data_IF_729957763372
#
_entry.id   IF_729957763372
#
_cell.length_a   1.000
_cell.length_b   1.000
_cell.length_c   1.000
_cell.angle_alpha   90.00
_cell.angle_beta   90.00
_cell.angle_gamma   90.00
#
_symmetry.space_group_name_H-M   'P 1'
#
loop_
_entity.id
_entity.type
_entity.pdbx_description
1 polymer ?
#
# COMPACT_ATOMS: atom_id res chain seq x y z
N UNK A 1 53.22 -0.66 5.03
CA UNK A 1 52.04 -1.15 4.07
C UNK A 1 51.17 -1.87 5.34
N UNK A 2 49.89 -1.12 5.61
CA UNK A 2 49.24 -1.66 6.63
C UNK A 2 48.03 -2.03 6.16
N UNK A 3 47.39 -3.26 5.62
CA UNK A 3 45.99 -3.84 4.96
C UNK A 3 45.00 -3.58 6.29
N UNK A 4 44.62 -2.77 5.58
CA UNK A 4 43.15 -2.12 6.34
C UNK A 4 42.01 -2.79 5.53
N UNK A 5 41.95 -4.10 6.33
CA UNK A 5 40.89 -5.38 5.93
C UNK A 5 39.32 -4.67 6.32
N UNK A 6 39.17 -4.03 5.46
CA UNK A 6 37.50 -3.87 5.87
C UNK A 6 36.68 -4.84 5.84
N UNK A 7 36.35 -5.09 6.70
CA UNK A 7 35.36 -6.11 7.40
C UNK A 7 33.99 -6.06 6.74
N UNK A 8 33.59 -7.23 6.36
CA UNK A 8 32.19 -7.04 5.36
C UNK A 8 31.89 -8.59 5.99
N UNK A 9 30.98 -8.37 7.25
CA UNK A 9 30.15 -9.11 7.65
C UNK A 9 28.79 -9.78 6.95
N UNK A 10 28.65 -10.61 6.43
CA UNK A 10 27.56 -12.04 5.43
C UNK A 10 27.27 -12.54 6.48
N UNK A 11 25.53 -11.44 6.23
CA UNK A 11 24.85 -12.00 7.34
C UNK A 11 24.21 -13.02 6.65
N UNK A 12 24.88 -13.84 7.17
CA UNK A 12 24.35 -15.51 6.72
C UNK A 12 23.03 -16.04 7.44
N UNK A 13 21.74 -15.87 7.20
CA UNK A 13 20.71 -16.53 7.89
C UNK A 13 19.14 -16.09 7.05
N UNK A 14 18.27 -17.05 7.52
CA UNK A 14 17.32 -16.74 6.56
C UNK A 14 16.65 -15.25 7.18
N UNK A 15 16.80 -14.31 6.27
CA UNK A 15 16.72 -12.64 6.57
C UNK A 15 15.02 -12.76 6.66
N UNK A 16 14.07 -12.94 7.53
CA UNK A 16 13.10 -12.59 7.85
C UNK A 16 13.23 -10.77 7.68
N UNK A 17 12.71 -10.43 6.83
CA UNK A 17 12.26 -8.96 6.38
C UNK A 17 11.66 -8.53 8.44
N UNK A 18 12.80 -7.47 8.36
CA UNK A 18 12.63 -6.87 9.47
C UNK A 18 10.95 -6.33 9.38
N UNK A 19 9.94 -6.62 10.44
CA UNK A 19 8.41 -5.97 10.33
C UNK A 19 8.38 -5.25 11.54
N UNK A 20 8.01 -3.74 11.00
CA UNK A 20 7.79 -2.43 11.53
C UNK A 20 6.08 -2.58 12.62
N UNK A 21 6.23 -2.24 13.55
CA UNK A 21 4.58 -1.79 13.99
C UNK A 21 4.18 -0.82 13.49
N UNK A 22 2.97 -0.07 13.59
CA UNK A 22 2.75 1.22 13.22
C UNK A 22 3.09 1.94 13.97
N UNK A 23 2.71 2.15 15.51
CA UNK A 23 4.14 2.91 16.48
C UNK A 23 5.50 3.16 16.23
N UNK A 24 5.76 2.09 15.92
CA UNK A 24 7.47 2.04 15.43
C UNK A 24 7.38 2.85 13.85
N UNK A 25 6.51 3.13 12.93
CA UNK A 25 6.49 3.82 12.28
C UNK A 25 6.44 4.93 12.72
N UNK A 26 5.16 5.29 13.55
CA UNK A 26 4.68 6.90 13.37
C UNK A 26 5.81 7.46 14.39
N UNK A 27 6.54 6.61 15.30
CA UNK A 27 7.60 7.77 15.90
C UNK A 27 8.61 7.77 14.94
N UNK A 28 9.14 7.01 14.12
CA UNK A 28 10.42 7.60 12.89
C UNK A 28 10.05 8.47 12.19
N UNK A 29 8.66 8.46 11.93
CA UNK A 29 8.22 9.67 11.07
C UNK A 29 8.20 10.81 11.89
N UNK A 30 7.90 10.61 13.00
CA UNK A 30 7.56 12.07 13.62
C UNK A 30 9.12 13.02 14.24
N UNK A 31 10.08 11.80 14.47
CA UNK A 31 11.66 12.03 14.50
C UNK A 31 12.00 12.96 13.38
N UNK A 32 11.58 12.30 12.29
CA UNK A 32 12.05 13.00 10.80
C UNK A 32 11.55 14.47 10.79
N UNK A 33 10.70 14.61 11.04
CA UNK A 33 10.43 16.16 11.26
C UNK A 33 11.00 17.26 12.45
N UNK A 34 11.45 16.72 13.04
CA UNK A 34 12.33 17.24 13.97
C UNK A 34 13.31 18.23 13.14
N UNK A 35 13.46 19.52 13.88
CA UNK A 35 14.54 20.39 13.57
C UNK A 35 16.07 20.22 13.74
N UNK A 36 16.57 20.21 12.48
CA UNK A 36 17.79 19.73 12.06
C UNK A 36 17.80 18.20 11.72
N UNK A 37 16.40 17.87 12.04
CA UNK A 37 16.84 15.59 11.30
C UNK A 37 16.60 16.03 9.62
N UNK A 38 17.03 14.97 9.21
CA UNK A 38 16.83 14.54 7.64
C UNK A 38 16.22 12.95 7.64
N UNK A 39 15.31 12.78 6.98
CA UNK A 39 15.10 11.21 6.70
C UNK A 39 16.21 10.70 6.75
N UNK A 40 17.31 11.07 5.86
CA UNK A 40 18.15 10.16 6.27
C UNK A 40 18.90 9.71 7.16
N UNK A 41 19.25 10.73 8.19
CA UNK A 41 19.69 10.81 9.55
C UNK A 41 18.92 9.57 9.98
N UNK A 42 17.63 10.15 10.09
CA UNK A 42 16.65 9.25 10.93
C UNK A 42 16.89 7.66 10.34
N UNK A 43 16.63 7.61 9.20
CA UNK A 43 16.81 6.30 8.33
C UNK A 43 17.59 5.41 8.75
N UNK A 44 18.90 6.05 8.21
CA UNK A 44 19.92 5.73 9.33
C UNK A 44 20.09 4.91 10.79
N UNK A 45 19.96 5.94 11.59
CA UNK A 45 19.91 5.65 12.77
C UNK A 45 18.68 4.47 13.76
N UNK A 46 17.44 4.32 12.73
CA UNK A 46 16.75 2.90 13.03
C UNK A 46 16.83 1.85 11.95
N UNK A 47 18.15 1.85 11.17
CA UNK A 47 18.40 0.72 10.15
C UNK A 47 17.29 0.75 9.23
N UNK A 48 16.80 1.72 8.63
CA UNK A 48 15.14 1.84 7.78
C UNK A 48 15.82 1.97 6.47
N UNK A 49 15.30 1.81 5.73
CA UNK A 49 15.98 2.06 4.07
C UNK A 49 15.07 3.47 3.79
N UNK A 50 15.88 5.07 3.44
CA UNK A 50 15.30 6.43 3.25
C UNK A 50 13.94 6.20 2.52
N UNK A 51 14.20 5.50 1.40
CA UNK A 51 12.82 5.40 0.49
C UNK A 51 11.69 4.93 1.53
N UNK A 52 11.47 4.09 2.34
CA UNK A 52 11.08 3.27 3.19
C UNK A 52 10.14 4.53 3.94
N UNK A 53 11.19 5.33 4.79
CA UNK A 53 10.71 6.49 5.61
C UNK A 53 9.60 7.83 4.78
N UNK A 54 10.23 7.70 3.18
CA UNK A 54 9.69 8.86 2.43
C UNK A 54 8.44 8.20 2.42
N UNK A 55 8.20 7.01 1.95
CA UNK A 55 6.62 6.68 1.69
C UNK A 55 5.83 6.85 2.76
N UNK A 56 6.24 6.40 4.16
CA UNK A 56 5.83 6.48 5.51
C UNK A 56 4.95 7.88 5.49
N UNK A 57 5.87 9.00 5.66
CA UNK A 57 5.69 10.52 5.46
C UNK A 57 4.85 10.44 4.76
N UNK A 58 4.92 10.29 3.41
CA UNK A 58 3.83 10.31 2.48
C UNK A 58 2.27 9.65 2.51
N UNK A 59 2.37 8.44 3.24
CA UNK A 59 0.67 8.02 3.58
C UNK A 59 0.56 8.81 4.73
N UNK A 60 1.10 9.07 5.46
CA UNK A 60 1.10 9.84 6.66
C UNK A 60 -0.05 11.67 6.40
N UNK A 61 0.80 12.34 5.39
CA UNK A 61 0.12 12.93 5.01
C UNK A 61 -1.38 13.04 4.00
N UNK A 62 -1.03 11.92 3.45
CA UNK A 62 -2.31 11.18 2.66
C UNK A 62 -3.24 11.47 3.17
N UNK A 63 -3.14 9.90 4.51
CA UNK A 63 -4.24 9.28 4.79
C UNK A 63 -4.02 9.16 6.02
N UNK A 64 -2.74 9.65 6.73
CA UNK A 64 -2.84 9.76 8.15
C UNK A 64 -2.06 8.37 8.98
N UNK A 65 -2.46 7.95 10.37
CA UNK A 65 -2.30 7.38 10.55
C UNK A 65 -2.86 5.42 9.79
N UNK A 66 -3.92 5.87 9.42
CA UNK A 66 -3.96 4.51 8.81
C UNK A 66 -3.70 3.82 7.64
N UNK A 67 -3.31 4.84 6.91
CA UNK A 67 -2.34 4.66 6.02
C UNK A 67 -1.05 4.02 6.02
N UNK A 68 -0.72 4.59 7.29
CA UNK A 68 0.81 4.31 7.59
C UNK A 68 0.45 2.72 8.46
N UNK A 69 -0.40 2.49 8.87
CA UNK A 69 -0.66 1.32 9.30
C UNK A 69 -0.78 -0.08 8.30
N UNK A 70 -1.84 0.18 7.33
CA UNK A 70 -1.74 -1.02 6.00
C UNK A 70 -0.65 -0.77 4.54
N UNK A 71 -0.18 0.72 5.43
CA UNK A 71 1.13 0.56 4.33
C UNK A 71 0.41 0.76 2.39
N UNK A 72 -0.82 1.17 2.71
CA UNK A 72 -1.86 1.72 1.40
C UNK A 72 -1.88 2.82 1.68
N UNK A 73 -2.61 3.50 0.52
CA UNK A 73 -3.51 5.18 0.52
C UNK A 73 -4.49 4.31 0.92
N UNK A 74 -5.00 5.86 1.27
CA UNK A 74 -6.60 5.42 1.65
C UNK A 74 -7.49 6.39 1.12
N UNK A 75 -8.70 6.43 0.51
CA UNK A 75 -9.74 7.20 -0.30
C UNK A 75 -10.71 7.55 0.83
N UNK A 76 -11.13 8.89 0.64
CA UNK A 76 -12.28 9.10 1.36
C UNK A 76 -14.26 8.10 0.88
N UNK A 77 -14.51 8.56 2.16
CA UNK A 77 -15.75 7.56 2.41
C UNK A 77 -16.86 8.14 1.39
N UNK A 78 -16.66 10.10 0.60
CA UNK A 78 -17.18 9.73 -0.49
C UNK A 78 -17.06 9.35 -1.82
N UNK A 79 -15.99 9.26 -1.97
CA UNK A 79 -15.40 8.47 -3.15
C UNK A 79 -15.75 6.95 -2.80
N UNK A 80 -15.42 5.88 -1.72
CA UNK A 80 -15.63 4.88 -1.61
C UNK A 80 -17.93 4.78 -1.93
N UNK A 81 -18.31 5.61 -1.06
CA UNK A 81 -19.91 5.59 -1.69
C UNK A 81 -20.13 5.60 -2.90
N UNK A 82 -19.15 6.20 -3.85
CA UNK A 82 -19.47 6.60 -5.22
C UNK A 82 -18.92 5.06 -6.42
N UNK A 83 -18.20 4.88 -5.30
CA UNK A 83 -17.61 3.51 -6.19
C UNK A 83 -18.61 2.69 -5.84
N UNK A 84 -19.05 2.18 -4.85
CA UNK A 84 -20.44 1.46 -4.18
C UNK A 84 -21.49 1.41 -5.10
N UNK A 85 -22.52 2.47 -5.44
CA UNK A 85 -22.92 3.38 -6.02
C UNK A 85 -23.08 2.62 -8.16
N UNK A 86 -21.82 2.86 -8.20
CA UNK A 86 -21.17 2.42 -9.57
C UNK A 86 -21.43 1.02 -9.91
N UNK A 87 -20.89 0.21 -8.38
CA UNK A 87 -20.63 -1.19 -8.78
C UNK A 87 -21.80 -1.73 -8.32
N UNK A 88 -22.88 -1.04 -8.05
CA UNK A 88 -24.26 -1.96 -7.96
C UNK A 88 -25.04 -1.61 -9.26
N UNK A 89 -25.20 -0.14 -10.14
CA UNK A 89 -25.24 0.18 -11.52
C UNK A 89 -25.07 -0.70 -12.41
N UNK A 90 -23.29 -1.00 -12.48
CA UNK A 90 -22.82 -2.31 -13.06
C UNK A 90 -23.68 -3.39 -12.75
N UNK A 91 -23.36 -3.90 -11.30
CA UNK A 91 -24.65 -5.18 -11.21
C UNK A 91 -25.53 -5.45 -12.02
N UNK A 92 -27.00 -4.01 -11.61
CA UNK A 92 -28.07 -4.08 -12.82
C UNK A 92 -27.79 -4.37 -13.69
N UNK A 93 -26.91 -3.44 -14.54
CA UNK A 93 -26.50 -3.49 -16.28
C UNK A 93 -25.97 -4.97 -16.73
N UNK A 94 -25.60 -6.16 -15.93
CA UNK A 94 -25.29 -6.81 -16.36
C UNK A 94 -25.97 -8.14 -15.78
N UNK A 95 -26.95 -8.02 -14.99
CA UNK A 95 -28.27 -8.71 -14.60
C UNK A 95 -28.94 -8.59 -16.04
N UNK A 96 -29.00 -7.15 -16.49
CA UNK A 96 -30.38 -7.40 -17.48
C UNK A 96 -29.48 -7.99 -18.76
N UNK A 97 -28.40 -7.75 -19.39
CA UNK A 97 -27.35 -8.20 -20.23
C UNK A 97 -27.56 -9.61 -20.34
N UNK A 98 -27.41 -10.41 -19.40
CA UNK A 98 -27.31 -11.81 -18.91
C UNK A 98 -28.83 -12.13 -19.29
N UNK A 99 -30.09 -11.60 -18.97
CA UNK A 99 -30.89 -12.44 -19.19
C UNK A 99 -31.31 -12.03 -20.76
N UNK A 100 -31.06 -10.94 -21.43
CA UNK A 100 -31.24 -10.73 -23.07
C UNK A 100 -30.32 -11.75 -23.72
N UNK A 101 -29.40 -12.07 -23.21
CA UNK A 101 -28.51 -13.36 -23.92
C UNK A 101 -29.04 -14.88 -24.28
N UNK A 102 -29.57 -15.12 -22.51
CA UNK A 102 -30.68 -16.41 -22.24
C UNK A 102 -31.85 -16.44 -23.19
N UNK A 103 -32.34 -15.32 -23.46
CA UNK A 103 -33.68 -15.24 -24.09
C UNK A 103 -33.19 -15.55 -25.89
N UNK A 104 -32.29 -15.20 -26.19
CA UNK A 104 -31.65 -14.74 -27.72
C UNK A 104 -31.24 -16.37 -27.64
N UNK A 105 -30.62 -16.85 -27.09
CA UNK A 105 -30.36 -18.16 -27.03
C UNK A 105 -31.11 -19.10 -27.15
N UNK A 106 -32.04 -19.26 -26.45
CA UNK A 106 -32.93 -19.71 -26.75
C UNK A 106 -34.20 -19.83 -27.44
N UNK A 107 -34.15 -18.51 -28.24
CA UNK A 107 -34.47 -18.25 -29.26
C UNK A 107 -34.07 -19.10 -30.50
N UNK A 108 -33.00 -18.58 -30.67
CA UNK A 108 -31.95 -19.53 -31.66
C UNK A 108 -32.09 -21.19 -31.81
N UNK A 109 -32.05 -21.52 -30.04
CA UNK A 109 -32.04 -22.88 -29.84
C UNK A 109 -33.63 -23.50 -30.54
N UNK A 110 -34.46 -23.05 -30.72
CA UNK A 110 -35.78 -23.26 -31.34
C UNK A 110 -36.13 -23.53 -32.62
N UNK A 111 -35.16 -22.55 -32.98
CA UNK A 111 -35.28 -22.16 -34.65
C UNK A 111 -34.43 -22.75 -35.62
N UNK A 112 -33.80 -23.85 -34.93
CA UNK A 112 -33.02 -24.89 -35.32
C UNK A 112 -33.39 -26.29 -35.29
#
# INVERSE_FOLDING_TARGET
>A
MSNEYRHVELLTGDVRRRRWTTEQKLTMIEQSFEPGETVSSTARRHGVAPNLLYRWRRLLSEGGAAAVDSDEPVVGNSEVKKLEDRVRELERMLGRKTMEVEIVREARSKAN
#
